data_IF_040951012820
#
_entry.id   IF_040951012820
#
_cell.length_a   1.000
_cell.length_b   1.000
_cell.length_c   1.000
_cell.angle_alpha   90.00
_cell.angle_beta   90.00
_cell.angle_gamma   90.00
#
_symmetry.space_group_name_H-M   'P 1'
#
loop_
_entity.id
_entity.type
_entity.pdbx_description
1 polymer ?
#
# COMPACT_ATOMS: atom_id res chain seq x y z
N UNK A 1 6.05 13.09 21.77
CA UNK A 1 7.09 12.39 21.05
C UNK A 1 6.25 12.17 19.77
N UNK A 2 6.67 13.51 18.69
CA UNK A 2 6.20 13.00 17.68
C UNK A 2 6.20 11.71 16.40
N UNK A 3 6.01 10.85 16.50
CA UNK A 3 6.00 9.33 16.04
C UNK A 3 5.92 9.28 14.41
N UNK A 4 6.42 9.52 13.58
CA UNK A 4 6.07 9.44 12.11
C UNK A 4 5.66 8.23 11.85
N UNK A 5 4.04 8.18 11.25
CA UNK A 5 3.27 6.74 10.80
C UNK A 5 2.92 7.03 9.85
N UNK A 6 2.97 6.10 9.45
CA UNK A 6 2.90 5.61 7.86
C UNK A 6 1.44 5.14 7.65
N UNK A 7 0.58 5.56 6.91
CA UNK A 7 -0.90 4.93 6.57
C UNK A 7 -1.34 4.87 5.07
N UNK A 8 -0.92 3.29 4.98
CA UNK A 8 -1.26 2.91 3.76
C UNK A 8 -2.14 2.22 3.62
N UNK A 9 -3.33 3.30 3.24
CA UNK A 9 -4.70 3.04 3.16
C UNK A 9 -5.03 2.48 1.98
N UNK A 10 -5.67 1.27 1.93
CA UNK A 10 -6.59 0.78 0.70
C UNK A 10 -7.69 1.31 0.29
N UNK A 11 -7.87 1.65 -0.58
CA UNK A 11 -8.90 2.27 -1.36
C UNK A 11 -9.59 1.67 -2.41
N UNK A 12 -10.59 1.71 -3.06
CA UNK A 12 -11.15 1.64 -4.05
C UNK A 12 -10.82 2.22 -5.14
N UNK A 13 -10.28 1.48 -6.13
CA UNK A 13 -9.55 2.23 -7.30
C UNK A 13 -10.34 3.01 -8.25
N UNK A 14 -9.80 4.67 -8.76
CA UNK A 14 -10.59 5.20 -9.87
C UNK A 14 -10.18 5.07 -10.43
N UNK A 15 -11.32 4.39 -11.66
CA UNK A 15 -11.49 4.42 -13.00
C UNK A 15 -10.70 5.57 -13.64
N UNK A 16 -9.67 5.02 -14.33
CA UNK A 16 -8.96 5.77 -15.63
C UNK A 16 -8.93 4.82 -16.80
N UNK A 17 -9.29 5.66 -17.91
CA UNK A 17 -9.71 4.65 -19.09
C UNK A 17 -8.50 5.07 -20.48
N UNK A 18 -7.37 4.38 -20.33
CA UNK A 18 -6.35 4.63 -21.07
C UNK A 18 -6.76 4.02 -22.58
N UNK A 19 -6.59 4.26 -23.62
CA UNK A 19 -6.87 3.93 -24.88
C UNK A 19 -5.70 2.82 -25.02
N UNK A 20 -5.70 1.54 -25.89
CA UNK A 20 -4.94 0.45 -26.04
C UNK A 20 -5.52 0.40 -27.50
N UNK A 21 -4.47 0.96 -28.41
CA UNK A 21 -4.52 0.24 -30.03
C UNK A 21 -4.02 -0.41 -30.35
N UNK A 22 -4.64 -1.64 -30.27
CA UNK A 22 -4.00 -3.25 -30.39
C UNK A 22 -4.84 -3.68 -30.92
N UNK A 23 -4.91 -3.94 -32.19
CA UNK A 23 -6.38 -4.35 -33.26
C UNK A 23 -5.18 -5.07 -34.60
N UNK A 24 -5.98 -6.10 -35.19
CA UNK A 24 -5.58 -6.63 -36.27
C UNK A 24 -6.55 -5.81 -37.64
N UNK A 25 -5.74 -5.12 -38.13
CA UNK A 25 -6.04 -4.66 -38.86
C UNK A 25 -6.84 -5.25 -40.65
N UNK A 26 -6.61 -6.75 -40.62
CA UNK A 26 -6.69 -7.49 -41.68
C UNK A 26 -8.86 -7.50 -41.87
N UNK A 27 -9.36 -7.30 -41.21
CA UNK A 27 -10.78 -7.25 -41.16
C UNK A 27 -11.27 -6.54 -40.43
N UNK A 28 -10.98 -5.27 -39.65
CA UNK A 28 -11.66 -4.42 -38.99
C UNK A 28 -11.00 -3.31 -39.38
N UNK A 29 -11.56 -2.20 -39.09
CA UNK A 29 -11.26 -0.92 -39.37
C UNK A 29 -11.81 -0.01 -38.07
N UNK A 30 -11.25 0.98 -37.82
CA UNK A 30 -11.65 2.12 -36.77
C UNK A 30 -12.42 2.51 -37.08
N UNK A 31 -13.78 3.20 -36.37
CA UNK A 31 -14.62 3.71 -36.00
C UNK A 31 -14.47 4.67 -34.87
N UNK A 32 -15.06 6.06 -35.03
CA UNK A 32 -15.05 6.62 -33.91
C UNK A 32 -16.71 6.23 -33.54
N UNK A 33 -17.13 6.78 -32.24
CA UNK A 33 -18.69 6.05 -32.02
C UNK A 33 -19.55 6.74 -32.30
N UNK A 34 -19.34 8.16 -32.68
CA UNK A 34 -20.00 9.05 -33.03
C UNK A 34 -20.95 9.12 -34.17
N UNK A 35 -20.76 7.36 -35.00
CA UNK A 35 -21.60 6.95 -36.00
C UNK A 35 -22.79 6.11 -35.32
N UNK A 36 -22.53 5.97 -33.72
CA UNK A 36 -24.08 6.01 -33.19
C UNK A 36 -25.08 7.43 -32.64
N UNK A 37 -25.74 7.65 -33.44
CA UNK A 37 -26.84 8.91 -32.55
C UNK A 37 -26.55 8.71 -31.05
N UNK A 38 -26.27 9.91 -30.36
CA UNK A 38 -26.54 9.63 -28.78
C UNK A 38 -28.03 9.39 -27.97
N UNK A 39 -28.75 9.37 -28.65
CA UNK A 39 -30.37 8.57 -28.45
C UNK A 39 -29.98 7.55 -28.57
N UNK A 40 -29.39 6.59 -28.66
CA UNK A 40 -29.70 5.35 -28.63
C UNK A 40 -28.47 4.93 -27.49
N UNK A 41 -27.13 5.98 -27.08
CA UNK A 41 -26.62 5.71 -25.74
C UNK A 41 -27.02 5.88 -24.61
N UNK A 42 -28.29 7.22 -24.61
CA UNK A 42 -29.03 7.50 -23.78
C UNK A 42 -29.95 6.39 -23.23
N UNK A 43 -30.58 5.29 -24.52
CA UNK A 43 -31.40 4.30 -23.95
C UNK A 43 -30.81 3.08 -23.48
N UNK A 44 -29.35 2.81 -23.88
CA UNK A 44 -28.65 2.04 -23.40
C UNK A 44 -28.42 2.17 -22.11
N UNK A 45 -28.12 3.33 -21.71
CA UNK A 45 -27.55 3.43 -20.43
C UNK A 45 -28.83 3.21 -19.22
N UNK A 46 -29.84 3.45 -19.60
CA UNK A 46 -31.38 3.44 -19.02
C UNK A 46 -32.16 1.80 -19.03
N UNK A 47 -31.36 1.30 -20.56
CA UNK A 47 -31.48 -0.14 -20.20
C UNK A 47 -30.69 -1.21 -19.18
N UNK A 48 -29.53 -0.68 -19.05
CA UNK A 48 -28.79 -1.38 -18.65
C UNK A 48 -28.63 -0.50 -17.12
N UNK A 49 -28.92 -0.12 -16.57
CA UNK A 49 -29.64 0.64 -15.42
C UNK A 49 -28.09 1.45 -14.64
N UNK A 50 -27.63 1.83 -15.97
CA UNK A 50 -26.04 3.24 -15.14
C UNK A 50 -26.68 4.09 -15.36
N UNK A 51 -26.61 4.83 -14.17
CA UNK A 51 -27.65 5.90 -13.48
C UNK A 51 -26.67 6.98 -13.63
N UNK A 52 -26.84 8.34 -13.50
CA UNK A 52 -25.86 9.43 -13.28
C UNK A 52 -24.89 9.61 -12.01
N UNK A 53 -25.65 8.94 -11.28
CA UNK A 53 -24.47 9.24 -9.90
C UNK A 53 -23.64 8.27 -9.63
N UNK A 54 -24.15 6.92 -10.47
CA UNK A 54 -22.50 6.27 -10.65
C UNK A 54 -21.81 6.47 -11.67
N UNK A 55 -21.93 6.80 -12.76
CA UNK A 55 -21.16 7.76 -13.74
C UNK A 55 -20.49 8.53 -13.00
N UNK A 56 -20.99 9.72 -12.20
CA UNK A 56 -20.07 10.83 -11.56
C UNK A 56 -19.61 9.99 -10.52
N UNK A 57 -19.62 9.17 -9.45
CA UNK A 57 -18.67 8.44 -8.53
C UNK A 57 -17.75 7.93 -9.14
N UNK A 58 -17.88 7.25 -10.73
CA UNK A 58 -16.76 6.92 -11.02
C UNK A 58 -15.44 7.31 -11.74
N UNK A 59 -16.14 8.81 -12.70
CA UNK A 59 -15.58 9.75 -13.26
C UNK A 59 -15.38 11.10 -12.45
N UNK A 60 -14.39 11.15 -11.43
CA UNK A 60 -13.56 12.41 -10.68
C UNK A 60 -13.10 13.42 -11.10
N UNK A 61 -12.17 12.59 -11.94
CA UNK A 61 -10.98 13.41 -12.52
C UNK A 61 -11.31 14.79 -13.78
N UNK A 62 -12.24 14.24 -14.32
CA UNK A 62 -12.88 15.27 -15.51
C UNK A 62 -14.58 15.18 -14.86
N UNK A 63 -15.10 15.86 -14.56
CA UNK A 63 -16.24 16.19 -14.26
C UNK A 63 -17.20 16.26 -15.77
N UNK A 64 -18.47 16.36 -15.28
CA UNK A 64 -19.85 16.10 -16.61
C UNK A 64 -20.75 16.90 -15.59
N UNK A 65 -21.89 17.04 -15.88
CA UNK A 65 -22.98 17.61 -15.90
C UNK A 65 -24.64 16.93 -15.81
N UNK A 66 -24.39 16.22 -16.77
CA UNK A 66 -25.24 15.47 -17.14
C UNK A 66 -25.29 13.81 -17.59
N UNK A 67 -26.03 13.27 -18.36
CA UNK A 67 -25.85 12.06 -19.35
C UNK A 67 -25.28 12.75 -20.56
N UNK A 68 -25.69 13.72 -21.08
CA UNK A 68 -25.03 13.60 -22.86
C UNK A 68 -24.26 14.33 -22.43
N UNK A 69 -23.60 15.03 -21.93
CA UNK A 69 -22.51 15.87 -21.46
C UNK A 69 -21.02 14.04 -21.84
N UNK A 70 -21.80 13.47 -20.79
CA UNK A 70 -21.27 12.05 -20.36
C UNK A 70 -20.82 11.51 -21.32
N UNK A 71 -21.83 11.44 -22.73
CA UNK A 71 -21.80 10.25 -23.77
C UNK A 71 -20.92 10.80 -25.13
N UNK A 72 -20.85 12.63 -25.17
CA UNK A 72 -20.63 13.51 -25.64
C UNK A 72 -18.99 13.69 -25.60
N UNK A 73 -18.32 13.06 -24.65
CA UNK A 73 -17.22 13.50 -24.00
C UNK A 73 -16.32 12.32 -23.98
N UNK A 74 -16.74 11.28 -23.17
CA UNK A 74 -16.77 9.73 -23.08
C UNK A 74 -16.97 8.94 -24.08
N UNK A 75 -18.09 9.07 -24.48
CA UNK A 75 -17.97 7.74 -25.44
C UNK A 75 -18.44 8.39 -27.17
N UNK A 76 -18.43 8.97 -27.51
CA UNK A 76 -18.61 9.57 -28.85
C UNK A 76 -17.41 9.81 -29.20
N UNK A 77 -16.04 10.19 -28.83
CA UNK A 77 -15.31 10.63 -28.91
C UNK A 77 -13.93 9.05 -28.88
N UNK A 78 -14.79 8.17 -28.28
CA UNK A 78 -13.77 6.79 -28.43
C UNK A 78 -13.69 6.26 -29.81
N UNK A 79 -12.47 6.01 -29.83
CA UNK A 79 -12.23 4.76 -31.40
C UNK A 79 -12.24 3.24 -30.87
N UNK A 80 -13.09 2.91 -31.56
CA UNK A 80 -13.11 1.26 -31.70
C UNK A 80 -12.93 0.53 -32.57
N UNK A 81 -12.69 -0.76 -33.22
CA UNK A 81 -12.46 -1.44 -34.50
C UNK A 81 -13.48 -1.73 -34.89
N UNK A 82 -14.38 -1.32 -35.95
CA UNK A 82 -15.01 -2.69 -36.30
C UNK A 82 -15.12 -3.65 -37.62
N UNK A 83 -15.31 -4.54 -37.55
CA UNK A 83 -15.77 -5.44 -38.96
C UNK A 83 -15.71 -4.65 -40.23
N UNK A 84 -15.18 -4.53 -41.34
CA UNK A 84 -15.56 -3.49 -42.12
C UNK A 84 -16.84 -3.94 -42.83
N UNK A 85 -17.25 -5.03 -43.08
CA UNK A 85 -18.99 -4.67 -43.12
C UNK A 85 -20.18 -4.07 -42.32
N UNK A 86 -19.95 -3.73 -41.14
CA UNK A 86 -20.44 -3.41 -40.26
C UNK A 86 -21.16 -2.18 -40.94
N UNK A 87 -22.73 -2.46 -40.55
CA UNK A 87 -23.42 -1.13 -41.21
C UNK A 87 -24.14 -0.29 -40.20
N UNK A 88 -24.53 1.28 -40.15
CA UNK A 88 -24.61 1.88 -39.24
C UNK A 88 -26.03 2.74 -39.49
N UNK A 89 -26.36 1.74 -40.64
CA UNK A 89 -27.73 2.67 -40.79
C UNK A 89 -29.11 2.05 -41.03
N UNK A 90 -29.12 1.06 -39.56
CA UNK A 90 -30.30 0.31 -38.95
C UNK A 90 -30.35 0.87 -37.87
N UNK A 91 -31.70 1.46 -37.22
CA UNK A 91 -32.15 1.42 -35.60
C UNK A 91 -31.71 0.23 -34.93
N UNK A 92 -32.54 -1.33 -35.29
CA UNK A 92 -32.11 -2.20 -34.26
C UNK A 92 -30.35 -2.47 -34.43
N UNK A 93 -29.68 -2.48 -35.20
CA UNK A 93 -28.46 -2.60 -35.12
C UNK A 93 -27.47 -1.51 -34.23
N UNK A 94 -28.06 -0.32 -34.60
CA UNK A 94 -27.22 1.09 -33.52
C UNK A 94 -27.61 0.81 -32.36
N UNK A 95 -28.98 0.66 -31.77
CA UNK A 95 -29.79 0.23 -30.50
C UNK A 95 -28.76 -1.03 -30.03
N UNK A 96 -28.26 -2.32 -30.82
CA UNK A 96 -27.86 -3.44 -29.80
C UNK A 96 -26.28 -3.07 -30.18
N UNK A 97 -25.90 -2.03 -30.61
CA UNK A 97 -24.12 -1.81 -30.61
C UNK A 97 -24.20 -0.20 -29.42
N UNK A 98 -24.98 -0.08 -29.37
CA UNK A 98 -25.18 1.07 -28.14
C UNK A 98 -25.42 0.30 -26.94
N UNK A 99 -26.33 -0.54 -26.75
CA UNK A 99 -26.03 -1.73 -25.18
C UNK A 99 -24.87 -2.08 -24.94
N UNK A 100 -24.67 -2.73 -26.23
CA UNK A 100 -23.41 -3.95 -26.28
C UNK A 100 -22.25 -2.76 -25.43
N UNK A 101 -22.25 -1.46 -26.10
CA UNK A 101 -20.60 -0.56 -25.76
C UNK A 101 -21.31 -0.77 -24.08
N UNK A 102 -22.29 -0.35 -23.59
CA UNK A 102 -22.54 0.24 -22.22
C UNK A 102 -22.69 -0.42 -21.08
N UNK A 103 -22.89 -2.16 -21.70
CA UNK A 103 -22.37 -3.20 -21.01
C UNK A 103 -21.24 -3.25 -20.80
N UNK A 104 -20.41 -3.59 -21.82
CA UNK A 104 -19.05 -3.51 -21.35
C UNK A 104 -18.16 -2.24 -20.97
N UNK A 105 -18.40 -1.36 -20.96
CA UNK A 105 -18.29 0.02 -20.19
C UNK A 105 -18.87 -0.15 -18.47
N UNK A 106 -20.14 -0.71 -18.23
CA UNK A 106 -20.79 -1.12 -17.01
C UNK A 106 -19.43 -2.13 -16.65
N UNK A 107 -19.24 -3.56 -17.31
CA UNK A 107 -18.55 -4.36 -16.66
C UNK A 107 -17.28 -3.79 -16.43
N UNK A 108 -16.61 -3.65 -17.35
CA UNK A 108 -15.44 -2.94 -16.55
C UNK A 108 -14.90 -1.90 -15.35
N UNK A 109 -16.47 -0.81 -15.54
CA UNK A 109 -16.20 -0.04 -14.42
C UNK A 109 -16.52 -1.06 -12.82
N UNK A 110 -17.29 -1.96 -12.60
CA UNK A 110 -17.56 -2.73 -11.60
C UNK A 110 -16.10 -3.50 -11.30
N UNK A 111 -15.54 -4.54 -12.67
CA UNK A 111 -13.99 -4.77 -12.41
C UNK A 111 -12.96 -3.75 -11.76
N UNK A 112 -12.94 -2.41 -12.35
CA UNK A 112 -11.70 -1.75 -11.82
C UNK A 112 -12.18 -1.03 -11.01
N UNK A 113 -13.48 -1.14 -10.22
CA UNK A 113 -13.87 -0.43 -8.47
C UNK A 113 -13.41 -1.47 -7.68
N UNK A 114 -13.63 -2.52 -8.09
CA UNK A 114 -13.40 -4.02 -7.31
C UNK A 114 -12.27 -3.64 -6.67
N UNK A 115 -11.14 -3.30 -7.52
CA UNK A 115 -9.53 -3.32 -7.23
C UNK A 115 -9.29 -2.56 -6.47
N UNK A 116 -8.62 -2.76 -5.46
CA UNK A 116 -8.05 -2.03 -4.14
C UNK A 116 -6.38 -1.17 -4.78
N UNK A 117 -7.02 -0.49 -4.43
CA UNK A 117 -5.87 1.00 -4.67
C UNK A 117 -5.08 1.44 -3.41
N UNK A 118 -3.75 1.01 -3.29
CA UNK A 118 -2.61 1.68 -1.90
C UNK A 118 -2.43 2.90 -2.01
N UNK A 119 -3.00 3.70 -1.16
CA UNK A 119 -2.56 5.23 -1.31
C UNK A 119 -1.12 4.99 -0.97
N UNK A 120 -0.40 6.14 -1.67
CA UNK A 120 1.18 6.68 -1.33
C UNK A 120 1.49 6.95 0.05
N UNK A 121 2.75 6.64 0.25
CA UNK A 121 3.37 6.74 1.55
C UNK A 121 3.08 8.26 1.88
N UNK A 122 2.36 8.06 3.61
CA UNK A 122 2.29 9.75 3.93
C UNK A 122 2.92 9.76 5.29
N UNK A 123 3.30 10.48 5.73
CA UNK A 123 3.42 11.15 7.13
C UNK A 123 2.60 11.15 8.02
N UNK A 124 2.08 10.43 8.83
CA UNK A 124 1.11 11.25 9.83
C UNK A 124 1.79 11.20 11.38
N UNK A 125 1.35 12.17 12.00
CA UNK A 125 1.19 12.50 13.67
C UNK A 125 0.78 11.42 14.54
N UNK A 126 1.86 10.19 14.57
CA UNK A 126 1.24 9.32 16.34
C UNK A 126 0.94 10.37 17.47
N UNK A 127 -0.18 10.45 17.55
CA UNK A 127 -0.47 10.62 19.31
C UNK A 127 -0.38 8.94 19.93
N UNK A 128 0.16 9.13 21.10
CA UNK A 128 0.40 8.28 22.16
C UNK A 128 -0.64 8.70 22.98
N UNK A 129 -1.84 8.68 22.75
CA UNK A 129 -3.00 9.07 23.47
C UNK A 129 -2.31 7.97 25.05
N UNK A 130 -2.66 8.68 25.99
CA UNK A 130 -1.85 7.85 27.35
C UNK A 130 -2.86 6.40 27.44
N UNK A 131 -2.44 5.44 26.73
CA UNK A 131 -1.99 3.99 27.49
C UNK A 131 -0.90 3.75 27.80
N UNK A 132 -1.30 4.83 29.21
CA UNK A 132 -0.56 4.65 30.45
C UNK A 132 -0.67 2.97 30.68
N UNK A 133 -0.08 1.70 30.51
CA UNK A 133 0.09 0.99 30.68
C UNK A 133 0.76 0.16 31.99
N UNK A 134 0.28 0.65 32.68
CA UNK A 134 0.96 0.76 34.22
C UNK A 134 1.58 -1.31 34.08
N UNK A 135 2.53 -0.83 34.19
CA UNK A 135 3.34 -1.93 34.40
C UNK A 135 2.79 -2.42 35.51
N UNK A 136 2.30 -4.06 35.60
CA UNK A 136 1.71 -4.83 36.96
C UNK A 136 2.99 -4.79 38.19
N UNK A 137 3.02 -4.85 38.88
CA UNK A 137 3.98 -5.16 40.09
C UNK A 137 4.61 -6.57 39.61
N UNK A 138 4.28 -7.42 39.33
CA UNK A 138 5.15 -8.67 38.57
C UNK A 138 6.17 -8.69 37.69
N UNK A 139 7.16 -7.68 37.37
CA UNK A 139 8.20 -7.21 36.66
C UNK A 139 9.68 -7.80 37.39
N UNK A 140 9.23 -8.60 38.40
CA UNK A 140 10.74 -8.84 39.07
C UNK A 140 12.13 -9.56 38.49
N UNK A 141 11.74 -10.32 37.92
CA UNK A 141 12.49 -11.65 36.81
C UNK A 141 13.04 -10.98 35.12
N UNK A 142 12.01 -9.82 35.08
CA UNK A 142 12.24 -9.78 33.27
C UNK A 142 13.26 -8.64 33.01
N UNK A 143 14.15 -8.24 32.45
CA UNK A 143 15.05 -7.02 32.16
C UNK A 143 14.67 -6.03 31.66
N UNK A 144 14.51 -5.10 32.64
CA UNK A 144 13.65 -3.83 32.39
C UNK A 144 14.38 -3.09 30.72
N UNK A 145 14.00 -3.37 29.67
CA UNK A 145 14.23 -2.61 28.51
C UNK A 145 13.61 -1.41 28.82
N UNK A 146 14.54 -0.67 29.06
CA UNK A 146 14.15 1.39 29.20
C UNK A 146 13.62 1.22 27.93
N UNK A 147 14.34 1.31 26.38
CA UNK A 147 14.12 1.67 25.11
C UNK A 147 12.79 1.32 24.83
N UNK A 148 11.88 0.03 25.14
CA UNK A 148 11.16 -0.52 24.75
C UNK A 148 9.39 0.07 25.09
N UNK A 149 8.91 0.49 24.45
CA UNK A 149 7.34 0.75 23.87
C UNK A 149 6.58 -0.24 23.94
N UNK A 150 5.10 -0.25 24.74
CA UNK A 150 4.24 -1.72 25.23
C UNK A 150 4.61 -2.64 26.03
N UNK A 151 5.73 -2.50 26.78
CA UNK A 151 5.91 -3.54 27.41
C UNK A 151 5.52 -4.83 28.22
N UNK A 152 3.92 -4.15 28.66
CA UNK A 152 3.08 -4.94 28.83
C UNK A 152 2.59 -6.44 28.05
N UNK A 153 2.89 -6.07 26.98
CA UNK A 153 2.80 -7.09 25.82
C UNK A 153 3.89 -8.27 25.69
N UNK A 154 5.22 -8.29 26.86
CA UNK A 154 6.29 -9.16 26.60
C UNK A 154 5.31 -10.18 27.28
N UNK A 155 4.85 -10.51 27.98
CA UNK A 155 4.26 -11.62 28.78
C UNK A 155 3.85 -12.69 27.91
N UNK A 156 3.42 -12.22 26.94
CA UNK A 156 2.84 -13.10 25.07
C UNK A 156 4.16 -13.34 24.55
N UNK A 157 5.12 -12.46 24.56
CA UNK A 157 6.11 -12.69 23.56
C UNK A 157 6.96 -14.66 23.48
N UNK A 158 6.73 -15.31 22.21
CA UNK A 158 7.92 -16.11 22.13
C UNK A 158 9.15 -16.19 22.57
N UNK A 159 9.82 -17.08 22.87
CA UNK A 159 10.59 -17.43 23.03
C UNK A 159 12.02 -16.73 22.29
N UNK A 160 11.52 -16.37 20.84
CA UNK A 160 12.40 -15.71 19.58
C UNK A 160 12.21 -14.66 19.80
N UNK A 161 11.31 -13.89 19.84
CA UNK A 161 10.42 -12.61 20.62
C UNK A 161 11.27 -11.90 21.65
N UNK A 162 11.84 -12.63 22.29
CA UNK A 162 12.46 -12.40 23.58
C UNK A 162 14.28 -12.43 23.17
N UNK A 163 14.56 -13.41 22.60
CA UNK A 163 15.63 -13.28 22.03
C UNK A 163 16.08 -12.42 21.16
N UNK A 164 15.04 -11.70 20.44
CA UNK A 164 15.35 -10.38 19.51
C UNK A 164 15.36 -9.11 20.64
N UNK A 165 14.52 -9.05 21.86
CA UNK A 165 14.80 -7.86 22.92
C UNK A 165 16.25 -7.86 23.27
N UNK A 166 16.81 -9.29 23.39
CA UNK A 166 18.48 -9.52 23.78
C UNK A 166 18.82 -8.71 22.79
N UNK A 167 18.95 -9.30 21.83
CA UNK A 167 20.17 -8.76 20.68
C UNK A 167 19.65 -7.47 20.68
N UNK A 168 18.49 -6.63 20.86
CA UNK A 168 18.53 -5.15 20.73
C UNK A 168 19.64 -4.77 21.58
N UNK A 169 18.96 -5.36 22.97
CA UNK A 169 19.86 -4.53 23.99
C UNK A 169 21.27 -4.78 23.99
N UNK A 170 21.40 -5.70 23.55
CA UNK A 170 22.99 -6.08 23.92
C UNK A 170 23.98 -5.16 22.28
N UNK A 171 23.29 -4.73 21.33
CA UNK A 171 23.81 -3.66 21.01
C UNK A 171 23.16 -2.63 20.82
N UNK A 172 22.60 -2.35 22.31
CA UNK A 172 22.45 -0.35 22.65
C UNK A 172 23.16 0.51 22.34
N UNK A 173 24.13 -0.12 22.94
CA UNK A 173 25.38 0.97 22.70
C UNK A 173 25.52 1.55 20.97
N UNK A 174 25.50 0.71 19.96
CA UNK A 174 25.53 0.77 18.63
C UNK A 174 24.38 2.18 18.23
N UNK A 175 22.92 1.65 19.03
CA UNK A 175 22.16 2.75 18.67
C UNK A 175 22.36 3.79 19.32
N UNK A 176 22.75 3.73 20.50
CA UNK A 176 22.99 5.05 21.36
C UNK A 176 24.28 6.26 20.65
N UNK A 177 25.00 5.03 19.61
CA UNK A 177 26.35 6.07 18.58
C UNK A 177 25.94 6.81 18.08
N UNK A 178 24.96 5.81 17.23
CA UNK A 178 24.16 6.37 15.89
C UNK A 178 23.00 7.50 16.11
N UNK A 179 22.43 7.42 17.24
CA UNK A 179 20.99 8.55 17.34
C UNK A 179 21.11 8.99 18.59
N UNK A 180 20.28 10.52 18.74
CA UNK A 180 20.41 11.00 19.51
C UNK A 180 19.52 10.78 20.72
N UNK A 181 18.33 10.15 20.15
CA UNK A 181 17.10 9.35 20.86
C UNK A 181 16.58 8.26 20.26
N UNK A 182 16.30 7.05 20.53
CA UNK A 182 15.85 5.78 20.13
C UNK A 182 14.73 5.23 20.85
N UNK A 183 13.94 4.44 20.54
CA UNK A 183 13.04 3.65 20.99
C UNK A 183 12.34 2.37 20.09
N UNK A 184 12.12 1.58 20.86
CA UNK A 184 11.23 0.52 19.77
C UNK A 184 9.98 0.23 20.15
N UNK A 185 8.92 0.26 19.49
CA UNK A 185 7.73 -0.21 19.56
C UNK A 185 7.62 -1.65 19.71
N UNK A 186 6.92 -2.15 20.26
CA UNK A 186 6.67 -3.56 20.19
C UNK A 186 4.88 -3.30 19.76
N UNK A 187 4.88 -4.12 18.55
CA UNK A 187 3.47 -3.47 17.55
C UNK A 187 2.52 -4.86 17.86
N UNK A 188 1.46 -5.02 18.37
CA UNK A 188 0.12 -6.04 18.60
C UNK A 188 -1.18 -6.01 18.04
N UNK A 189 -0.61 -6.03 16.60
CA UNK A 189 -1.77 -5.47 15.20
C UNK A 189 -2.76 -4.17 15.86
N UNK A 190 -1.90 -3.57 16.03
CA UNK A 190 -1.82 -1.80 16.24
C UNK A 190 -2.39 -1.45 14.81
N UNK A 191 -3.94 -1.27 14.02
CA UNK A 191 -4.47 -0.92 12.80
C UNK A 191 -3.51 0.04 11.97
N UNK A 192 -2.99 1.09 12.88
CA UNK A 192 -2.40 2.81 12.63
C UNK A 192 -1.10 2.21 12.32
N UNK A 193 -0.31 1.35 12.55
CA UNK A 193 0.88 0.54 12.10
C UNK A 193 0.60 -0.47 11.46
N UNK A 194 -0.08 -0.97 10.72
CA UNK A 194 -0.40 -1.20 9.51
C UNK A 194 0.29 -1.08 8.15
N UNK A 195 1.15 -1.29 7.29
CA UNK A 195 1.67 -0.90 6.33
C UNK A 195 1.04 -1.96 5.15
N UNK A 196 0.69 -1.64 3.94
CA UNK A 196 0.08 -1.86 2.79
C UNK A 196 0.56 -2.15 1.50
N UNK A 197 1.61 -2.88 1.21
CA UNK A 197 1.98 -3.51 -0.13
C UNK A 197 1.45 -2.90 -1.18
N UNK A 198 2.35 -1.79 -2.04
CA UNK A 198 2.05 -0.80 -2.95
C UNK A 198 2.80 -1.45 -4.31
N UNK A 199 3.18 -2.94 -4.25
CA UNK A 199 4.26 -3.36 -5.27
C UNK A 199 2.99 -3.48 -6.83
N UNK A 200 3.04 -2.83 -7.45
CA UNK A 200 2.07 -2.47 -8.40
C UNK A 200 2.14 -4.31 -9.33
N UNK A 201 1.18 -5.21 -9.78
CA UNK A 201 0.92 -6.21 -10.48
C UNK A 201 1.87 -7.52 -9.70
N UNK A 202 2.28 -7.37 -8.53
CA UNK A 202 1.86 -8.09 -7.32
C UNK A 202 1.29 -9.14 -7.01
N UNK A 203 0.95 -10.55 -7.01
CA UNK A 203 -0.30 -10.56 -6.52
C UNK A 203 -0.70 -10.47 -4.95
N UNK A 204 0.39 -9.80 -3.90
CA UNK A 204 0.85 -9.61 -2.77
C UNK A 204 -0.02 -7.91 -3.06
N UNK A 205 -0.28 -7.44 -3.98
CA UNK A 205 -0.94 -5.90 -3.67
C UNK A 205 -2.06 -5.49 -2.91
N UNK A 206 -1.94 -4.63 -2.25
CA UNK A 206 -2.86 -4.40 -0.86
C UNK A 206 -2.66 -5.56 -0.05
N UNK A 207 -2.35 -6.85 0.42
CA UNK A 207 -1.56 -6.87 1.16
C UNK A 207 -1.82 -6.17 2.51
N UNK A 208 -1.66 -6.02 3.34
CA UNK A 208 -1.39 -6.00 4.87
C UNK A 208 -0.15 -6.85 5.11
N UNK A 209 0.60 -5.55 5.90
CA UNK A 209 2.09 -5.94 6.69
C UNK A 209 1.88 -5.23 8.05
N UNK A 210 1.94 -6.11 8.71
CA UNK A 210 1.86 -5.70 10.38
C UNK A 210 3.43 -6.22 11.04
N UNK A 211 4.58 -5.26 11.38
CA UNK A 211 5.89 -5.59 11.33
C UNK A 211 5.46 -5.94 12.53
N UNK A 212 6.35 -6.99 13.67
CA UNK A 212 6.64 -7.27 15.16
C UNK A 212 6.62 -6.16 15.64
N UNK A 213 7.95 -5.71 15.13
CA UNK A 213 8.99 -4.45 16.16
C UNK A 213 9.22 -3.25 15.21
N UNK A 214 8.81 -1.78 15.64
CA UNK A 214 9.25 -0.76 14.94
C UNK A 214 10.03 0.11 15.59
N UNK A 215 11.65 0.57 15.54
CA UNK A 215 12.18 1.43 15.46
C UNK A 215 12.00 2.76 15.30
N UNK A 216 12.14 3.27 16.03
CA UNK A 216 11.98 4.86 15.65
C UNK A 216 13.32 5.80 16.57
N UNK A 217 13.76 6.59 15.52
CA UNK A 217 14.96 7.06 16.32
C UNK A 217 14.95 8.67 15.46
N UNK A 218 16.00 9.81 16.32
CA UNK A 218 16.00 11.00 16.23
C UNK A 218 17.70 10.75 15.72
N UNK A 219 17.77 11.29 14.42
CA UNK A 219 19.20 11.35 13.87
C UNK A 219 19.86 12.74 14.99
N UNK A 220 21.29 13.23 14.90
CA UNK A 220 21.90 13.93 15.22
C UNK A 220 21.91 15.21 14.51
N UNK A 221 21.17 15.21 13.61
CA UNK A 221 21.16 16.16 12.34
C UNK A 221 19.82 17.01 12.39
N UNK A 222 19.04 16.25 12.85
CA UNK A 222 17.12 16.95 13.16
C UNK A 222 16.74 16.62 14.11
N UNK A 223 16.04 17.75 14.76
CA UNK A 223 14.85 18.17 15.23
C UNK A 223 13.72 16.98 15.80
N UNK A 224 13.54 16.52 15.06
CA UNK A 224 12.53 15.35 14.45
C UNK A 224 12.94 13.83 14.39
N UNK A 225 11.87 12.93 14.74
CA UNK A 225 12.03 11.14 14.29
C UNK A 225 12.66 11.19 12.88
N UNK A 226 13.79 11.60 12.66
CA UNK A 226 13.99 11.33 11.06
C UNK A 226 14.04 10.18 10.46
N UNK A 227 14.22 8.68 11.29
CA UNK A 227 14.36 7.66 11.17
C UNK A 227 13.69 6.57 11.60
N UNK A 228 13.00 5.68 11.09
CA UNK A 228 11.96 4.53 11.30
C UNK A 228 12.55 3.48 10.61
N UNK A 229 12.83 1.93 11.26
CA UNK A 229 12.73 0.63 10.99
C UNK A 229 11.93 -0.18 11.37
N UNK A 230 11.22 -0.57 10.42
CA UNK A 230 10.63 -2.17 10.68
C UNK A 230 11.40 -3.47 10.68
N UNK A 231 11.22 -4.44 11.66
CA UNK A 231 11.55 -5.46 12.17
C UNK A 231 10.64 -6.63 12.40
N UNK A 232 10.82 -7.44 11.52
CA UNK A 232 10.38 -8.84 12.51
C UNK A 232 10.90 -10.24 12.62
N UNK A 233 9.99 -10.27 13.37
CA UNK A 233 10.66 -12.33 13.75
C UNK A 233 9.95 -13.63 13.03
N UNK A 234 10.76 -13.95 12.61
CA UNK A 234 10.04 -15.44 12.15
C UNK A 234 11.27 -16.33 12.50
N UNK A 235 10.38 -18.07 12.72
CA UNK A 235 10.73 -18.98 12.64
C UNK A 235 11.69 -19.42 11.46
N UNK A 236 12.91 -20.27 11.98
CA UNK A 236 13.70 -20.55 10.82
C UNK A 236 13.05 -21.51 9.74
N UNK A 237 11.79 -22.07 9.32
CA UNK A 237 11.11 -22.49 8.26
C UNK A 237 10.38 -20.99 8.03
N UNK A 238 10.28 -20.50 7.32
CA UNK A 238 9.48 -19.66 6.22
C UNK A 238 8.13 -20.44 5.25
N UNK A 239 7.47 -19.98 5.67
CA UNK A 239 5.92 -20.09 5.00
C UNK A 239 6.33 -19.59 3.41
N UNK A 240 6.08 -20.15 2.67
CA UNK A 240 6.39 -19.94 1.21
C UNK A 240 5.29 -18.26 0.98
N UNK A 241 3.97 -18.07 2.19
CA UNK A 241 3.08 -16.85 2.06
C UNK A 241 3.88 -15.74 2.52
N UNK A 242 4.88 -15.92 3.02
CA UNK A 242 5.72 -14.68 3.74
C UNK A 242 6.89 -14.51 3.06
N UNK A 243 7.23 -14.61 2.19
CA UNK A 243 8.49 -14.70 1.28
C UNK A 243 8.20 -13.16 0.45
N UNK A 244 7.25 -12.71 0.09
CA UNK A 244 6.63 -11.29 0.04
C UNK A 244 7.08 -10.36 0.43
N UNK A 245 7.13 -10.72 2.02
CA UNK A 245 7.55 -9.01 3.54
C UNK A 245 9.02 -9.23 2.76
N UNK A 246 9.72 -10.41 2.43
CA UNK A 246 10.87 -9.59 2.29
C UNK A 246 11.47 -8.79 1.45
N UNK A 247 10.73 -8.93 0.02
CA UNK A 247 10.99 -7.98 -0.67
C UNK A 247 10.17 -6.59 -0.45
N UNK A 248 9.08 -6.53 0.29
CA UNK A 248 8.63 -5.32 0.76
C UNK A 248 9.45 -4.66 1.59
N UNK A 249 9.90 -5.12 2.59
CA UNK A 249 10.89 -4.62 3.48
C UNK A 249 11.80 -3.90 2.93
N UNK A 250 12.59 -4.63 1.71
CA UNK A 250 13.88 -4.26 0.43
C UNK A 250 13.23 -3.16 -0.29
N UNK A 251 12.06 -2.97 -0.32
CA UNK A 251 12.12 -2.08 -1.15
C UNK A 251 11.23 -0.40 -0.08
N UNK A 252 11.49 -0.93 0.99
CA UNK A 252 10.96 0.36 1.81
C UNK A 252 11.97 0.85 2.11
N UNK A 253 13.04 0.10 2.12
CA UNK A 253 14.54 0.90 1.96
C UNK A 253 14.56 2.04 0.83
N UNK A 254 14.41 1.68 -0.17
CA UNK A 254 14.35 2.77 -1.05
C UNK A 254 13.50 3.46 -1.55
N UNK A 255 12.41 3.47 -0.45
CA UNK A 255 11.53 4.82 -0.23
C UNK A 255 12.18 6.02 0.14
N UNK A 256 11.84 7.54 -0.34
CA UNK A 256 12.18 8.51 0.13
C UNK A 256 11.26 9.18 0.26
N UNK A 257 11.07 9.40 1.86
CA UNK A 257 10.17 10.70 1.90
C UNK A 257 10.26 11.77 2.60
N UNK A 258 9.58 12.76 1.83
CA UNK A 258 9.87 13.90 2.06
C UNK A 258 8.64 14.75 2.69
N UNK A 259 8.57 15.60 3.84
CA UNK A 259 7.60 15.97 4.50
C UNK A 259 8.10 17.24 4.62
N UNK A 260 7.27 18.98 4.65
CA UNK A 260 7.20 19.95 4.53
C UNK A 260 8.92 20.40 5.19
N UNK A 261 9.53 19.74 4.11
CA UNK A 261 11.24 19.70 3.77
C UNK A 261 12.17 19.03 4.78
N UNK A 262 11.47 18.02 5.71
CA UNK A 262 12.26 17.09 6.66
C UNK A 262 12.24 15.80 6.04
N UNK A 263 13.30 15.45 5.70
CA UNK A 263 13.83 13.97 5.10
C UNK A 263 13.75 13.16 6.18
N UNK A 264 12.50 11.84 5.40
CA UNK A 264 12.70 10.76 7.02
C UNK A 264 13.44 9.68 5.85
N UNK A 265 14.53 8.53 6.93
CA UNK A 265 15.03 7.55 6.55
C UNK A 265 14.08 6.38 6.88
N UNK A 266 13.43 5.68 5.73
CA UNK A 266 12.84 4.29 6.11
C UNK A 266 13.64 3.16 5.98
N UNK A 267 13.56 2.40 6.61
CA UNK A 267 14.44 1.00 6.34
C UNK A 267 13.56 -0.33 6.99
N UNK A 268 13.70 -1.02 6.18
CA UNK A 268 13.26 -3.02 6.77
C UNK A 268 14.64 -3.40 7.12
N UNK A 269 14.67 -4.14 8.26
CA UNK A 269 15.69 -5.62 7.94
C UNK A 269 14.63 -6.71 7.78
N UNK A 270 16.06 -7.82 7.36
CA UNK A 270 15.34 -8.95 6.95
C UNK A 270 14.95 -9.76 8.05
N UNK A 271 14.42 -10.70 7.68
CA UNK A 271 13.84 -11.41 9.24
C UNK A 271 14.46 -12.02 10.77
N UNK A 272 14.26 -11.08 11.09
CA UNK A 272 14.99 -12.19 12.83
C UNK A 272 14.77 -13.65 12.73
N UNK A 273 15.73 -14.56 12.71
CA UNK A 273 15.64 -15.93 12.56
C UNK A 273 16.67 -15.89 13.93
N UNK A 274 16.97 -17.00 14.62
CA UNK A 274 17.79 -18.23 15.09
C UNK A 274 17.76 -19.37 14.37
N UNK A 275 19.25 -19.33 13.45
CA UNK A 275 19.46 -20.61 13.25
C UNK A 275 20.16 -22.15 14.49
N UNK A 276 19.78 -22.86 14.05
CA UNK A 276 20.08 -24.03 14.77
C UNK A 276 19.85 -23.64 16.39
N UNK A 277 18.63 -22.31 16.78
CA UNK A 277 18.16 -21.83 17.95
C UNK A 277 18.96 -21.36 18.72
N UNK A 278 20.30 -20.89 18.09
CA UNK A 278 21.57 -20.02 18.85
C UNK A 278 22.20 -18.96 18.18
N UNK A 279 22.27 -18.81 17.16
CA UNK A 279 23.09 -17.97 16.35
C UNK A 279 21.66 -16.74 15.47
N UNK A 280 21.90 -15.59 15.81
CA UNK A 280 20.83 -14.88 14.47
C UNK A 280 21.48 -15.04 12.99
N UNK A 281 20.32 -14.96 12.05
CA UNK A 281 20.92 -15.46 10.93
C UNK A 281 21.89 -14.16 10.21
N UNK A 282 22.97 -14.74 9.67
CA UNK A 282 23.79 -13.49 8.97
C UNK A 282 23.44 -12.61 8.27
N UNK A 283 22.40 -12.54 7.29
CA UNK A 283 21.59 -11.61 6.78
C UNK A 283 21.12 -10.42 7.27
N UNK A 284 20.48 -10.62 8.49
CA UNK A 284 19.87 -9.47 9.27
C UNK A 284 20.94 -9.19 10.29
N UNK A 285 22.29 -9.92 10.77
CA UNK A 285 23.34 -8.93 11.39
C UNK A 285 23.69 -8.37 10.40
N UNK A 286 24.41 -8.63 9.06
CA UNK A 286 25.22 -8.05 7.80
C UNK A 286 24.03 -6.73 7.87
N UNK A 287 22.93 -6.42 7.44
CA UNK A 287 22.13 -5.83 7.48
C UNK A 287 21.77 -4.60 8.57
N UNK A 288 21.93 -5.14 9.72
CA UNK A 288 21.88 -4.85 11.14
C UNK A 288 23.42 -3.51 11.40
N UNK A 289 24.10 -4.24 11.02
CA UNK A 289 25.48 -3.81 11.34
C UNK A 289 25.58 -2.87 10.26
N UNK A 290 25.64 -2.75 8.74
CA UNK A 290 25.34 -1.76 7.70
C UNK A 290 24.09 -0.52 8.23
N UNK A 291 23.18 -0.83 8.48
CA UNK A 291 22.41 0.31 9.05
C UNK A 291 23.06 0.95 10.18
N UNK A 292 23.26 0.30 11.05
CA UNK A 292 23.30 0.96 12.60
C UNK A 292 25.34 1.04 13.36
N UNK A 293 26.43 0.04 12.18
CA UNK A 293 27.42 0.67 12.35
C UNK A 293 28.14 1.36 12.16
N UNK A 294 27.52 1.87 10.66
CA UNK A 294 28.06 3.20 9.77
C UNK A 294 27.60 4.47 10.45
N UNK A 295 29.25 5.56 10.54
CA UNK A 295 29.01 7.12 11.27
C UNK A 295 27.79 7.76 11.15
N UNK A 296 27.42 8.49 12.06
CA UNK A 296 26.88 9.35 12.92
C UNK A 296 25.96 9.95 11.68
N UNK A 297 24.42 9.56 11.90
CA UNK A 297 23.62 10.46 11.21
C UNK A 297 22.73 11.58 11.72
#
# INVERSE_FOLDING_TARGET
>A
MHVPLFGFIVREKKVDFKEENKGDTTYYIPHTLDKIPLNYFLKALNLKNLDFKTLKKAFKKHAFNNKVEFIERYISSLKTNFHKNQKFDNNEILLKLAVYIIENLKDTLLKEQDKPSVSALELKEFETHNKSLSASEWEKNIPPYEWLLFKDMRKLDSDLERDFLDFINKNKEILDKKFKEWCVLRNDHFTELKVFCNIEDSPYYAQGFEPDFILFAQTHSDEFLGFTCYMEVKGEHLEPSNAWKKEFLEMLENATLKSHNKKLHLKGLPFFTLHNKKAVNSEFETAFNQIFKDKEC
#
